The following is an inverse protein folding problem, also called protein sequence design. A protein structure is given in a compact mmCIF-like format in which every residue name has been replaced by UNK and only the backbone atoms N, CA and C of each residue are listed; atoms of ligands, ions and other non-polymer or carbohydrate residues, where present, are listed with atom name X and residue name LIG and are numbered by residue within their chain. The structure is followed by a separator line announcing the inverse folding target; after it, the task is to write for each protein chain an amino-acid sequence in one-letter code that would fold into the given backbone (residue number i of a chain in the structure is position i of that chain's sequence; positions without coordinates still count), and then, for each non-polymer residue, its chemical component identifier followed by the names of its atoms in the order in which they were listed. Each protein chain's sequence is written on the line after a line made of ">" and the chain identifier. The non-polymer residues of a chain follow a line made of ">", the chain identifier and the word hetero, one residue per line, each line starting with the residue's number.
data_IF_630517281188
#
_entry.id   IF_630517281188
#
_cell.length_a   1.000
_cell.length_b   1.000
_cell.length_c   1.000
_cell.angle_alpha   90.00
_cell.angle_beta   90.00
_cell.angle_gamma   90.00
#
_symmetry.space_group_name_H-M   'P 1'
#
loop_
_entity.id
_entity.type
_entity.pdbx_description
1 polymer ?
#
# COMPACT_ATOMS: atom_id res chain seq x y z
N UNK A 1 8.97 -16.23 -17.44
CA UNK A 1 9.66 -15.20 -16.84
C UNK A 1 8.75 -14.45 -15.80
N UNK A 2 9.10 -14.29 -14.45
CA UNK A 2 8.00 -14.35 -14.01
C UNK A 2 8.29 -12.94 -13.74
N UNK A 3 6.97 -11.76 -14.32
CA UNK A 3 6.37 -11.02 -14.82
C UNK A 3 6.43 -10.43 -12.87
N UNK A 4 7.38 -9.60 -13.09
CA UNK A 4 7.59 -8.98 -11.67
C UNK A 4 6.11 -8.35 -11.40
N UNK A 5 5.24 -8.39 -10.67
CA UNK A 5 4.12 -8.11 -10.76
C UNK A 5 4.54 -6.13 -10.03
N UNK A 6 4.53 -5.37 -10.86
CA UNK A 6 4.18 -3.98 -10.21
C UNK A 6 3.59 -4.31 -9.08
N UNK A 7 4.60 -3.96 -8.10
CA UNK A 7 4.23 -3.36 -6.72
C UNK A 7 4.01 -1.93 -6.20
N UNK A 8 2.41 -1.82 -6.18
CA UNK A 8 1.41 -0.85 -5.31
C UNK A 8 2.30 -0.24 -4.04
N UNK A 9 2.30 1.40 -3.80
CA UNK A 9 2.01 1.48 -2.24
C UNK A 9 0.93 2.40 -2.11
N UNK A 10 -0.47 1.15 -1.50
CA UNK A 10 -1.75 1.78 -1.76
C UNK A 10 -2.05 1.83 -0.32
N UNK A 11 -3.88 3.19 -0.43
CA UNK A 11 -4.28 2.71 1.02
C UNK A 11 -5.21 1.76 1.09
N UNK A 12 -5.44 0.96 1.85
CA UNK A 12 -6.15 0.06 1.99
C UNK A 12 -7.36 0.69 3.28
N UNK A 13 -8.72 1.08 3.08
CA UNK A 13 -9.77 1.20 3.77
C UNK A 13 -10.82 0.25 4.09
N UNK A 14 -10.83 -0.51 5.24
CA UNK A 14 -12.41 -1.28 5.25
C UNK A 14 -13.21 -1.06 4.94
N UNK A 15 -13.84 -1.75 4.07
CA UNK A 15 -15.23 -1.42 3.77
C UNK A 15 -16.17 -1.83 4.95
N UNK A 16 -17.49 -1.00 4.96
CA UNK A 16 -18.20 -0.90 5.85
C UNK A 16 -18.82 -2.48 6.58
N UNK A 17 -18.73 -2.38 8.01
CA UNK A 17 -18.36 -3.30 9.01
C UNK A 17 -17.36 -3.82 8.83
N UNK A 18 -16.28 -3.52 7.93
CA UNK A 18 -15.17 -4.46 8.10
C UNK A 18 -13.89 -3.06 9.25
N UNK A 19 -12.84 -3.93 9.60
CA UNK A 19 -11.81 -2.82 10.86
C UNK A 19 -10.29 -3.22 10.10
N UNK A 20 -9.40 -2.20 10.44
CA UNK A 20 -8.39 -2.55 9.82
C UNK A 20 -7.68 -3.82 11.13
N UNK A 21 -8.06 -3.97 12.22
CA UNK A 21 -7.69 -5.18 12.71
C UNK A 21 -8.08 -6.47 12.16
N UNK A 22 -9.70 -6.68 11.21
CA UNK A 22 -9.95 -7.54 10.42
C UNK A 22 -9.40 -7.48 9.33
N UNK A 23 -8.74 -6.98 8.60
CA UNK A 23 -7.73 -6.89 7.49
C UNK A 23 -6.22 -7.45 8.00
N UNK A 24 -5.65 -7.31 9.36
CA UNK A 24 -4.65 -7.88 9.44
C UNK A 24 -4.68 -8.98 10.09
N UNK A 25 -5.88 -9.73 10.50
CA UNK A 25 -6.28 -11.18 11.15
C UNK A 25 -6.19 -11.86 9.35
N UNK A 26 -6.44 -11.48 7.93
CA UNK A 26 -6.69 -11.91 7.13
C UNK A 26 -5.39 -12.34 6.90
N UNK A 27 -4.65 -14.03 6.24
CA UNK A 27 -3.50 -14.36 6.02
C UNK A 27 -3.20 -13.36 4.42
N UNK A 28 -2.99 -12.38 4.13
CA UNK A 28 -3.26 -11.38 2.73
C UNK A 28 -1.91 -11.56 1.96
N UNK A 29 -0.50 -11.64 3.49
CA UNK A 29 0.87 -11.32 3.09
C UNK A 29 1.13 -9.79 3.06
N UNK A 30 0.48 -8.96 3.31
CA UNK A 30 0.44 -7.47 2.75
C UNK A 30 1.62 -7.01 3.49
N UNK A 31 2.74 -6.11 2.45
CA UNK A 31 3.59 -5.31 3.51
C UNK A 31 3.61 -4.03 3.87
N UNK A 32 2.89 -3.77 5.26
CA UNK A 32 2.15 -2.75 5.77
C UNK A 32 3.67 -2.11 6.55
N UNK A 33 3.26 -0.62 5.80
CA UNK A 33 4.08 0.07 5.89
C UNK A 33 3.77 1.25 7.25
N UNK A 34 2.51 1.40 7.05
CA UNK A 34 2.26 2.54 7.80
C UNK A 34 0.32 2.10 8.80
N UNK A 35 0.23 2.43 9.78
CA UNK A 35 -0.98 1.63 10.10
C UNK A 35 -1.42 2.67 11.39
N UNK A 36 -3.26 2.75 10.63
CA UNK A 36 -4.22 3.80 11.33
C UNK A 36 -5.54 3.32 11.87
N UNK A 37 -6.01 4.13 12.72
CA UNK A 37 -7.15 3.57 12.91
C UNK A 37 -8.74 3.15 11.87
N UNK A 38 -8.44 3.85 11.12
CA UNK A 38 -9.17 4.28 9.92
C UNK A 38 -8.68 3.55 8.43
N UNK A 39 -8.07 3.20 8.33
CA UNK A 39 -6.99 2.66 6.91
C UNK A 39 -5.49 2.19 7.02
N UNK A 40 -5.06 1.51 6.38
CA UNK A 40 -3.25 0.43 6.19
C UNK A 40 -2.95 1.14 4.92
N UNK A 41 -1.42 1.77 4.76
CA UNK A 41 -0.95 1.70 3.60
C UNK A 41 0.18 0.53 3.54
N UNK A 42 0.17 0.54 2.71
CA UNK A 42 0.49 -1.26 1.88
C UNK A 42 1.31 -1.12 0.78
N UNK A 43 2.59 -1.77 0.85
CA UNK A 43 3.19 -2.28 -0.39
C UNK A 43 2.61 -3.63 -0.74
N UNK A 44 2.20 -3.74 -1.89
CA UNK A 44 1.63 -4.94 -2.04
C UNK A 44 1.81 -4.73 -4.20
N UNK A 45 1.50 -6.39 -4.48
CA UNK A 45 1.59 -7.01 -5.77
C UNK A 45 0.23 -6.21 -6.44
N UNK A 46 -0.26 -5.86 -7.79
CA UNK A 46 -1.15 -5.73 -8.44
C UNK A 46 -2.48 -6.48 -8.06
N UNK A 47 -2.26 -7.81 -8.09
CA UNK A 47 -3.14 -9.01 -7.82
C UNK A 47 -3.92 -9.11 -6.81
N UNK A 48 -2.64 -8.99 -5.68
CA UNK A 48 -3.30 -9.02 -4.12
C UNK A 48 -4.07 -7.96 -4.29
N UNK A 49 -3.95 -6.77 -4.44
CA UNK A 49 -5.01 -5.55 -4.14
C UNK A 49 -6.14 -5.78 -5.39
N UNK A 50 -5.80 -6.08 -6.33
CA UNK A 50 -7.57 -6.54 -7.03
C UNK A 50 -7.86 -7.59 -6.09
N UNK A 51 -7.40 -8.80 -5.77
CA UNK A 51 -8.32 -9.65 -4.95
C UNK A 51 -8.52 -8.87 -4.03
N UNK A 52 -7.99 -7.72 -2.97
CA UNK A 52 -9.09 -7.26 -1.99
C UNK A 52 -10.18 -6.23 -2.57
N UNK A 53 -10.37 -5.90 -3.25
CA UNK A 53 -11.20 -5.11 -4.15
C UNK A 53 -12.22 -6.09 -4.51
N UNK A 54 -11.90 -7.63 -5.38
CA UNK A 54 -13.17 -8.70 -5.61
C UNK A 54 -13.57 -8.62 -4.69
N UNK A 55 -13.12 -9.16 -2.96
CA UNK A 55 -13.51 -9.89 -2.44
C UNK A 55 -14.38 -8.59 -1.39
N UNK A 56 -14.54 -7.31 -1.52
CA UNK A 56 -14.81 -6.40 -1.41
C UNK A 56 -14.31 -6.21 0.67
N UNK A 57 -13.00 -6.60 0.31
CA UNK A 57 -12.79 -6.62 1.80
C UNK A 57 -11.89 -5.24 2.41
N UNK A 58 -11.68 -4.24 1.35
CA UNK A 58 -11.22 -2.80 1.31
C UNK A 58 -11.28 -1.77 0.19
N UNK A 59 -11.70 -0.84 0.76
CA UNK A 59 -11.44 0.01 -0.95
C UNK A 59 -9.58 0.09 -1.19
N UNK A 60 -9.25 0.25 -2.26
CA UNK A 60 -7.84 0.39 -2.52
C UNK A 60 -7.52 1.44 -3.28
N UNK A 61 -6.92 2.63 -2.43
CA UNK A 61 -6.50 3.64 -3.28
C UNK A 61 -5.51 3.67 -3.59
N UNK A 62 -4.87 3.79 -4.89
CA UNK A 62 -3.27 3.49 -5.13
C UNK A 62 -3.01 4.53 -5.49
N UNK A 63 -1.66 5.18 -4.52
CA UNK A 63 -0.77 6.03 -4.92
C UNK A 63 0.27 6.11 -5.67
N UNK A 64 1.14 4.93 -5.77
CA UNK A 64 1.88 5.30 -6.52
C UNK A 64 2.63 3.64 -6.60
N UNK A 65 3.17 3.54 -7.79
CA UNK A 65 4.31 2.47 -7.47
C UNK A 65 5.46 2.64 -6.91
N UNK A 66 6.10 1.71 -6.08
CA UNK A 66 7.49 1.58 -5.52
C UNK A 66 8.16 2.38 -6.29
N UNK A 67 8.45 1.82 -7.45
CA UNK A 67 9.74 2.61 -8.33
C UNK A 67 9.56 4.08 -8.37
N UNK A 68 8.27 4.58 -8.51
CA UNK A 68 7.95 6.02 -8.45
C UNK A 68 8.08 6.44 -7.40
N UNK A 69 8.00 5.97 -5.83
CA UNK A 69 7.65 6.42 -4.75
C UNK A 69 10.04 6.85 -4.61
N UNK A 70 10.66 5.18 -4.57
CA UNK A 70 11.95 5.49 -4.93
C UNK A 70 12.46 6.49 -5.44
N UNK A 71 12.23 6.36 -7.01
CA UNK A 71 12.56 8.13 -7.45
C UNK A 71 12.14 9.25 -7.07
N UNK A 72 11.13 9.44 -6.28
CA UNK A 72 11.21 10.76 -5.69
C UNK A 72 11.96 11.03 -4.42
N UNK A 73 12.32 10.16 -4.17
CA UNK A 73 13.22 9.73 -2.75
C UNK A 73 14.61 9.91 -3.09
N UNK A 74 15.13 9.85 -4.05
CA UNK A 74 16.34 9.66 -5.30
C UNK A 74 16.55 11.19 -5.54
N UNK A 75 15.47 12.18 -5.71
CA UNK A 75 15.51 13.33 -6.28
C UNK A 75 15.30 14.31 -5.16
N UNK A 76 14.86 13.77 -4.35
CA UNK A 76 15.03 14.90 -2.91
C UNK A 76 16.24 15.35 -2.61
N UNK A 77 16.19 16.91 -3.01
CA UNK A 77 17.79 17.47 -2.72
C UNK A 77 17.88 17.25 -1.37
N UNK A 78 18.95 17.09 -0.43
CA UNK A 78 19.76 17.16 0.80
C UNK A 78 19.62 18.50 0.77
N UNK A 79 17.94 18.80 1.72
CA UNK A 79 18.28 20.58 2.46
C UNK A 79 18.83 19.62 3.65
N UNK A 80 20.50 19.72 3.34
CA UNK A 80 20.97 20.13 4.88
C UNK A 80 21.73 21.34 4.27
N UNK A 81 21.22 22.67 4.07
CA UNK A 81 22.18 23.64 4.89
C UNK A 81 21.35 24.52 5.78
N UNK A 82 21.41 24.52 6.88
CA UNK A 82 21.30 25.04 8.01
C UNK A 82 22.05 26.67 7.56
N UNK A 83 21.62 27.76 7.72
CA UNK A 83 22.70 28.77 7.91
C UNK A 83 21.89 29.97 8.13
#
# INVERSE_FOLDING_TARGET
>A
MADSEQTWIARLTPTTGGSVAALLNLPLGLDVWERHAGFLVVAAPESRLAELERRRLAEVDRWATQRQYEAQMANRPATGEET
#
